data_IF_967811611161
#
_entry.id   IF_967811611161
#
_cell.length_a   1.000
_cell.length_b   1.000
_cell.length_c   1.000
_cell.angle_alpha   90.00
_cell.angle_beta   90.00
_cell.angle_gamma   90.00
#
_symmetry.space_group_name_H-M   'P 1'
#
loop_
_entity.id
_entity.type
_entity.pdbx_description
1 polymer ?
#
# COMPACT_ATOMS: atom_id res chain seq x y z
N UNK A 1 11.57 -3.36 -19.63
CA UNK A 1 10.88 -3.76 -17.81
C UNK A 1 11.25 -3.19 -17.20
N UNK A 2 10.58 -2.68 -16.49
CA UNK A 2 10.65 -2.19 -14.87
C UNK A 2 10.79 -3.11 -13.77
N UNK A 3 11.92 -3.08 -13.12
CA UNK A 3 12.04 -3.76 -11.97
C UNK A 3 11.74 -2.78 -10.73
N UNK A 4 10.86 -2.70 -9.85
CA UNK A 4 10.74 -1.93 -8.93
C UNK A 4 10.92 -2.79 -7.66
N UNK A 5 11.88 -2.51 -6.51
CA UNK A 5 12.01 -2.74 -5.58
C UNK A 5 11.84 -2.02 -4.21
N UNK A 6 11.12 -2.75 -3.27
CA UNK A 6 10.61 -2.24 -1.99
C UNK A 6 11.46 -3.12 -0.59
N UNK A 7 11.44 -1.69 0.18
CA UNK A 7 11.65 -3.04 1.03
C UNK A 7 10.86 -2.22 2.69
N UNK A 8 11.04 -3.47 3.34
CA UNK A 8 9.46 -3.31 4.31
C UNK A 8 10.03 -2.93 5.91
N UNK A 9 11.84 -2.61 5.96
CA UNK A 9 11.74 -2.84 7.73
C UNK A 9 12.68 -1.56 7.50
N UNK A 10 12.93 -1.10 8.99
CA UNK A 10 13.62 0.50 9.23
C UNK A 10 15.07 0.02 9.12
N UNK A 11 15.35 -1.43 9.36
CA UNK A 11 16.97 -1.43 8.68
C UNK A 11 17.34 -1.40 7.25
N UNK A 12 16.58 -2.09 6.68
CA UNK A 12 16.42 -1.40 5.14
C UNK A 12 16.44 -0.22 4.54
N UNK A 13 15.69 0.65 5.44
CA UNK A 13 15.76 2.10 5.08
C UNK A 13 17.02 2.59 5.20
N UNK A 14 17.38 2.32 6.40
CA UNK A 14 18.70 2.73 7.05
C UNK A 14 20.26 2.11 5.70
N UNK A 15 19.94 1.05 5.30
CA UNK A 15 20.72 0.60 4.49
C UNK A 15 20.38 1.18 2.91
N UNK A 16 19.44 1.72 2.72
CA UNK A 16 19.00 1.91 1.59
C UNK A 16 20.08 2.50 0.45
N UNK A 17 20.84 3.40 1.22
CA UNK A 17 22.48 4.09 0.40
C UNK A 17 23.40 2.40 -0.29
N UNK A 18 23.12 1.73 0.31
CA UNK A 18 23.67 0.96 0.29
C UNK A 18 23.17 -0.97 -0.29
N UNK A 19 21.78 -0.85 -0.67
CA UNK A 19 20.80 -1.70 -0.83
C UNK A 19 20.48 -1.08 -2.24
N UNK A 20 20.28 0.57 -2.26
CA UNK A 20 20.04 1.34 -3.41
C UNK A 20 17.83 0.38 -3.76
N UNK A 21 17.25 0.60 -2.75
CA UNK A 21 16.13 0.01 -3.56
C UNK A 21 15.09 1.38 -4.07
N UNK A 22 14.30 1.19 -4.83
CA UNK A 22 13.81 1.97 -5.46
C UNK A 22 12.21 2.53 -4.41
N UNK A 23 12.05 1.50 -3.67
CA UNK A 23 10.87 2.22 -2.46
C UNK A 23 10.91 1.12 -1.43
N UNK A 24 9.94 2.12 -0.06
CA UNK A 24 9.96 0.98 0.81
C UNK A 24 8.04 0.84 0.80
N UNK A 25 8.00 -0.31 1.95
CA UNK A 25 6.38 -0.89 2.38
C UNK A 25 7.08 -0.44 3.86
N UNK A 26 5.70 0.47 4.23
CA UNK A 26 5.74 0.61 6.23
C UNK A 26 4.48 0.58 6.53
N UNK A 27 4.11 0.54 7.91
CA UNK A 27 3.07 0.60 8.45
C UNK A 27 3.09 2.07 9.71
N UNK A 28 4.10 2.73 9.45
CA UNK A 28 4.73 3.58 10.05
C UNK A 28 4.75 4.99 9.43
N UNK A 29 3.96 5.76 9.73
CA UNK A 29 3.99 6.90 8.93
C UNK A 29 5.05 7.56 9.25
N UNK A 30 5.93 7.59 10.54
CA UNK A 30 7.06 8.56 10.16
C UNK A 30 8.43 7.93 9.18
N UNK A 31 8.35 6.60 9.59
CA UNK A 31 9.13 5.60 8.75
C UNK A 31 9.39 6.14 6.95
N UNK A 32 7.65 6.03 6.38
CA UNK A 32 7.27 6.14 4.83
C UNK A 32 7.87 8.18 5.07
N UNK A 33 7.39 8.76 5.71
CA UNK A 33 7.54 10.50 5.62
C UNK A 33 9.63 10.34 5.62
N UNK A 34 10.08 9.85 6.32
CA UNK A 34 11.88 9.47 6.12
C UNK A 34 12.36 8.75 4.93
N UNK A 35 11.60 7.83 4.21
CA UNK A 35 11.81 7.43 2.95
C UNK A 35 11.51 8.47 1.60
N UNK A 36 10.81 9.46 1.74
CA UNK A 36 10.25 10.22 1.19
C UNK A 36 11.25 11.59 1.03
N UNK A 37 11.75 11.83 2.28
CA UNK A 37 12.80 12.68 2.17
C UNK A 37 13.88 12.15 1.40
N UNK A 38 14.15 11.04 1.60
CA UNK A 38 15.51 10.30 0.93
C UNK A 38 15.43 10.19 -0.79
N UNK A 39 14.33 10.58 -1.17
CA UNK A 39 13.53 10.26 -2.84
C UNK A 39 13.08 8.85 -2.61
N UNK A 40 13.20 8.44 -2.11
CA UNK A 40 12.49 6.86 -1.89
C UNK A 40 11.02 6.68 -2.46
N UNK A 41 10.35 6.05 -3.56
CA UNK A 41 9.14 5.49 -3.81
C UNK A 41 8.61 5.24 -2.72
N UNK A 42 7.38 5.33 -1.76
CA UNK A 42 6.48 5.12 -0.83
C UNK A 42 5.45 4.11 -0.61
N UNK A 43 5.36 3.52 0.09
CA UNK A 43 3.69 2.86 -0.17
C UNK A 43 4.03 2.43 1.36
N UNK A 44 2.45 2.98 1.93
CA UNK A 44 1.99 2.81 3.74
C UNK A 44 1.12 1.80 3.24
N UNK A 45 1.41 0.97 4.20
CA UNK A 45 0.50 -0.38 4.84
C UNK A 45 -0.31 0.00 5.62
N UNK A 46 -1.72 -0.17 5.32
CA UNK A 46 -3.17 0.14 6.22
C UNK A 46 -3.56 -1.42 6.76
N UNK A 47 -3.55 -2.45 7.48
CA UNK A 47 -4.53 -2.99 8.21
C UNK A 47 -5.61 -2.67 8.92
N UNK A 48 -6.67 -2.78 7.75
CA UNK A 48 -8.13 -1.78 8.24
C UNK A 48 -9.11 -3.29 8.85
N UNK A 49 -8.69 -3.67 10.35
CA UNK A 49 -9.61 -4.74 11.14
C UNK A 49 -10.59 -4.21 11.56
N UNK A 50 -10.74 -2.85 11.59
CA UNK A 50 -12.06 -2.09 12.07
C UNK A 50 -12.10 -0.76 12.48
N UNK A 51 -13.05 -0.19 12.74
CA UNK A 51 -13.66 0.92 12.68
C UNK A 51 -12.81 2.03 12.89
N UNK A 52 -11.70 2.36 14.01
CA UNK A 52 -11.08 2.78 14.42
C UNK A 52 -9.76 2.66 13.39
N UNK A 53 -9.31 1.30 13.17
CA UNK A 53 -8.38 1.26 12.06
C UNK A 53 -8.69 2.79 10.87
N UNK A 54 -9.94 2.43 10.56
CA UNK A 54 -10.03 3.08 9.13
C UNK A 54 -10.12 4.59 9.45
N UNK A 55 -10.32 5.09 10.72
CA UNK A 55 -10.77 6.29 11.08
C UNK A 55 -9.41 6.85 11.53
N UNK A 56 -8.28 6.30 11.58
CA UNK A 56 -6.95 6.83 12.10
C UNK A 56 -6.34 6.79 10.59
N UNK A 57 -6.69 6.38 9.79
CA UNK A 57 -6.11 6.51 8.62
C UNK A 57 -5.75 8.01 7.70
N UNK A 58 -6.84 8.73 7.93
CA UNK A 58 -6.64 10.45 7.38
C UNK A 58 -5.43 10.99 8.17
N UNK A 59 -4.87 10.96 9.40
CA UNK A 59 -3.80 11.45 10.22
C UNK A 59 -3.00 10.98 10.22
N UNK A 60 -2.70 9.70 9.43
CA UNK A 60 -1.27 8.41 9.14
C UNK A 60 -1.35 9.55 7.59
N UNK A 61 -1.96 9.19 7.32
CA UNK A 61 -1.28 10.13 5.53
C UNK A 61 -1.07 11.10 5.75
N UNK A 62 -1.78 11.73 6.51
CA UNK A 62 -1.03 13.93 6.77
C UNK A 62 0.03 13.46 7.56
N UNK A 63 0.79 12.85 7.95
CA UNK A 63 2.17 12.78 9.05
C UNK A 63 3.21 11.82 7.42
N UNK A 64 2.71 10.55 7.43
CA UNK A 64 3.42 10.30 6.03
C UNK A 64 3.62 10.51 4.34
N UNK A 65 2.32 10.70 4.52
CA UNK A 65 2.48 11.41 2.70
C UNK A 65 3.03 10.31 1.56
N UNK A 66 2.21 9.43 1.72
CA UNK A 66 2.88 8.12 0.83
C UNK A 66 2.88 8.20 -0.64
N UNK A 67 3.25 7.89 -1.79
CA UNK A 67 2.82 8.03 -2.94
C UNK A 67 1.92 6.83 -3.21
N UNK A 68 1.49 6.08 -2.35
CA UNK A 68 0.61 4.61 -2.70
C UNK A 68 -0.25 4.51 -0.72
N UNK A 69 -1.10 4.14 -0.47
CA UNK A 69 -1.91 3.19 0.27
C UNK A 69 -2.40 1.44 -0.15
N UNK A 70 -0.89 1.43 0.66
CA UNK A 70 -2.10 -0.81 0.39
C UNK A 70 -3.03 -1.08 1.48
N UNK A 71 -3.81 -1.50 1.33
CA UNK A 71 -5.17 -1.80 2.25
C UNK A 71 -5.35 -2.85 2.45
N UNK A 72 -5.22 -3.84 3.76
CA UNK A 72 -5.18 -4.82 3.88
C UNK A 72 -6.38 -5.39 4.83
N UNK A 73 -6.85 -6.37 4.94
CA UNK A 73 -7.50 -7.30 3.41
C UNK A 73 -7.88 -6.88 2.31
N UNK A 74 -7.66 -6.86 0.98
CA UNK A 74 -7.75 -6.44 -0.37
C UNK A 74 -8.89 -6.64 -0.65
N UNK A 75 -9.96 -7.82 0.20
CA UNK A 75 -10.95 -7.98 -0.80
C UNK A 75 -12.19 -7.47 0.01
N UNK A 76 -12.22 -6.34 0.71
CA UNK A 76 -13.73 -5.52 1.01
C UNK A 76 -13.69 -3.76 -0.10
N UNK A 77 -14.59 -4.21 -0.95
CA UNK A 77 -14.56 -3.33 -1.70
C UNK A 77 -15.33 -1.74 -1.25
N UNK A 78 -16.24 -2.16 -0.42
CA UNK A 78 -16.74 -1.42 0.12
C UNK A 78 -15.99 0.01 0.73
N UNK A 79 -14.61 -0.67 1.60
CA UNK A 79 -13.71 0.12 2.35
C UNK A 79 -12.82 0.21 1.22
N UNK A 80 -12.44 -0.01 0.53
CA UNK A 80 -11.60 0.77 -0.54
C UNK A 80 -12.58 1.24 -1.00
N UNK A 81 -13.49 1.64 -1.75
CA UNK A 81 -14.31 2.72 -2.38
C UNK A 81 -14.26 4.20 -1.28
N UNK A 82 -14.58 3.86 0.18
CA UNK A 82 -14.90 4.55 1.04
C UNK A 82 -13.03 5.56 1.59
N UNK A 83 -11.91 4.83 0.85
CA UNK A 83 -10.78 5.21 1.54
C UNK A 83 -10.72 5.82 -0.16
N UNK A 84 -10.55 5.47 -0.95
CA UNK A 84 -10.81 6.28 -2.21
C UNK A 84 -11.36 7.44 -2.79
N UNK A 85 -12.54 7.75 -2.17
CA UNK A 85 -12.97 8.85 -2.21
C UNK A 85 -12.98 9.70 -0.91
N UNK A 86 -11.87 9.25 0.18
CA UNK A 86 -11.51 10.28 1.04
C UNK A 86 -9.77 10.43 0.89
N UNK A 87 -9.29 10.60 -0.37
CA UNK A 87 -8.00 10.21 -0.51
C UNK A 87 -7.65 10.64 -1.81
N UNK A 88 -6.75 11.81 -2.24
CA UNK A 88 -6.08 11.17 -3.62
C UNK A 88 -5.21 10.43 -4.10
N UNK A 89 -4.99 9.94 -3.19
CA UNK A 89 -3.50 8.99 -2.77
C UNK A 89 -4.31 7.58 -3.31
N UNK A 90 -3.06 7.02 -4.48
CA UNK A 90 -3.66 5.97 -5.32
C UNK A 90 -3.85 4.61 -4.24
N UNK A 91 -4.66 4.07 -4.32
CA UNK A 91 -4.65 2.85 -3.19
C UNK A 91 -4.53 1.71 -4.25
N UNK A 92 -3.68 0.35 -3.47
CA UNK A 92 -3.19 -0.93 -3.86
C UNK A 92 -4.37 -1.42 -2.46
N UNK A 93 -4.86 -2.78 -3.58
CA UNK A 93 -5.44 -3.50 -2.54
C UNK A 93 -5.08 -4.61 -2.15
N UNK A 94 -4.67 -4.91 -1.22
CA UNK A 94 -3.36 -6.10 -0.83
C UNK A 94 -3.96 -7.18 0.35
N UNK A 95 -3.69 -8.61 0.32
CA UNK A 95 -4.06 -9.48 1.35
C UNK A 95 -4.98 -10.51 0.70
N UNK A 96 -5.24 -11.78 1.31
CA UNK A 96 -6.29 -12.35 0.67
C UNK A 96 -6.67 -12.18 -0.62
N UNK A 97 -6.64 -11.95 -1.68
CA UNK A 97 -6.51 -11.84 -3.00
C UNK A 97 -6.10 -13.02 -3.81
N UNK A 98 -7.18 -13.99 -3.97
CA UNK A 98 -6.73 -14.89 -4.51
C UNK A 98 -7.34 -15.38 -5.92
N UNK A 99 -8.56 -15.02 -6.02
CA UNK A 99 -9.73 -15.01 -7.11
C UNK A 99 -9.66 -14.21 -8.15
N UNK A 100 -9.76 -13.96 -9.61
CA UNK A 100 -10.02 -13.37 -10.04
C UNK A 100 -10.81 -12.07 -9.97
N UNK A 101 -12.29 -12.32 -9.72
CA UNK A 101 -13.28 -11.85 -9.13
C UNK A 101 -13.26 -10.99 -8.05
N UNK A 102 -11.96 -11.29 -7.06
CA UNK A 102 -11.79 -10.61 -5.88
C UNK A 102 -10.79 -8.89 -6.24
N UNK A 103 -10.26 -9.44 -7.54
CA UNK A 103 -9.40 -8.22 -8.27
C UNK A 103 -10.34 -7.80 -8.99
N UNK A 104 -11.36 -8.06 -9.96
CA UNK A 104 -12.23 -7.44 -10.68
C UNK A 104 -12.82 -6.27 -9.72
N UNK A 105 -13.21 -7.03 -8.53
CA UNK A 105 -13.91 -5.95 -7.41
C UNK A 105 -13.33 -4.71 -7.12
N UNK A 106 -11.99 -5.53 -6.50
CA UNK A 106 -11.01 -4.37 -6.03
C UNK A 106 -10.95 -3.12 -7.06
N UNK A 107 -10.76 -3.34 -8.40
CA UNK A 107 -10.46 -2.82 -9.13
C UNK A 107 -11.89 -1.54 -9.83
N UNK A 108 -12.54 -1.87 -9.67
CA UNK A 108 -14.49 -1.78 -9.75
C UNK A 108 -14.75 -0.46 -8.51
N UNK A 109 -14.06 -1.31 -7.35
CA UNK A 109 -13.89 -0.52 -5.73
C UNK A 109 -13.55 0.92 -6.14
N UNK A 110 -12.06 1.01 -7.32
CA UNK A 110 -11.41 2.32 -7.26
C UNK A 110 -9.77 2.26 -7.16
N UNK A 111 -9.58 0.97 -6.51
CA UNK A 111 -7.89 0.53 -6.77
C UNK A 111 -7.40 0.95 -8.12
N UNK A 112 -6.58 1.28 -7.61
CA UNK A 112 -4.99 1.34 -8.99
C UNK A 112 -4.43 0.34 -9.19
N UNK A 113 -4.33 -0.62 -7.89
CA UNK A 113 -3.50 -1.85 -8.51
C UNK A 113 -3.78 -2.82 -7.21
N UNK A 114 -3.30 -4.22 -7.58
CA UNK A 114 -3.69 -5.54 -6.44
C UNK A 114 -2.38 -6.06 -6.24
N UNK A 115 -2.50 -6.31 -5.03
CA UNK A 115 -1.14 -6.79 -4.23
C UNK A 115 -1.23 -8.45 -4.04
N UNK A 116 -0.55 -9.77 -4.72
CA UNK A 116 -1.05 -10.54 -4.23
C UNK A 116 0.59 -11.77 -4.30
N UNK A 117 0.12 -12.88 -3.43
CA UNK A 117 1.49 -13.82 -3.67
C UNK A 117 0.69 -14.88 -4.30
N UNK A 118 -0.72 -15.00 -4.50
CA UNK A 118 -0.99 -16.23 -4.95
C UNK A 118 -0.66 -16.34 -6.85
N UNK A 119 0.14 -17.56 -7.56
CA UNK A 119 0.41 -17.12 -8.43
C UNK A 119 -0.75 -17.16 -9.78
N UNK A 120 -1.63 -17.75 -9.10
CA UNK A 120 -2.41 -17.90 -10.36
C UNK A 120 -3.34 -16.40 -10.94
N UNK A 121 -3.38 -15.46 -9.73
CA UNK A 121 -3.61 -14.29 -10.33
C UNK A 121 -2.25 -13.46 -11.12
N UNK A 122 -1.35 -13.96 -10.85
CA UNK A 122 -0.39 -13.14 -11.91
C UNK A 122 -0.37 -13.27 -13.25
N UNK A 123 -1.30 -14.76 -13.12
CA UNK A 123 -1.49 -15.17 -14.62
C UNK A 123 -2.97 -14.61 -15.62
N UNK A 124 -3.69 -13.54 -14.68
CA UNK A 124 -4.75 -13.12 -15.45
C UNK A 124 -5.03 -12.40 -16.29
#
# INVERSE_FOLDING_TARGET
EITTRLVGSEMCIRDSRMCAPDGIISTRPALVRRARHLGLLTVQRAFILDSLALSNLPAQLSVGKPDFIEILPGIMPRVITEITQSTATPVIAGGLIKYKDEVMAAMRAGAAAVSTTCPAVWEM
#
